data_IF_736607758494
#
_entry.id   IF_736607758494
#
_cell.length_a   1.000
_cell.length_b   1.000
_cell.length_c   1.000
_cell.angle_alpha   90.00
_cell.angle_beta   90.00
_cell.angle_gamma   90.00
#
_symmetry.space_group_name_H-M   'P 1'
#
loop_
_entity.id
_entity.type
_entity.pdbx_description
1 polymer ?
#
# COMPACT_ATOMS: atom_id res chain seq x y z
N UNK A 1 28.69 -50.09 -2.68
CA UNK A 1 27.18 -50.74 -2.60
C UNK A 1 26.44 -49.39 -2.87
N UNK A 2 25.57 -49.14 -4.31
CA UNK A 2 24.99 -48.27 -4.42
C UNK A 2 23.73 -48.26 -3.24
N UNK A 3 23.91 -47.31 -2.71
CA UNK A 3 22.15 -46.24 -2.26
C UNK A 3 21.42 -46.44 -3.21
N UNK A 4 20.16 -46.75 -3.89
CA UNK A 4 19.22 -46.24 -4.74
C UNK A 4 18.12 -45.96 -3.35
N UNK A 5 18.26 -44.40 -3.91
CA UNK A 5 17.20 -43.61 -3.50
C UNK A 5 16.13 -44.16 -3.35
N UNK A 6 15.28 -45.06 -3.08
CA UNK A 6 13.67 -45.49 -2.97
C UNK A 6 12.98 -43.99 -2.71
N UNK A 7 12.41 -43.56 -4.36
CA UNK A 7 11.75 -42.71 -4.50
C UNK A 7 9.76 -42.73 -3.52
N UNK A 8 10.36 -41.85 -2.31
CA UNK A 8 9.09 -41.88 -1.26
C UNK A 8 7.84 -41.29 -2.39
N UNK A 9 7.29 -42.38 -1.79
CA UNK A 9 5.91 -42.26 -2.66
C UNK A 9 5.39 -40.83 -2.37
N UNK A 10 5.40 -39.75 -3.70
CA UNK A 10 5.00 -38.39 -3.45
C UNK A 10 3.56 -38.14 -2.81
N UNK A 11 3.59 -37.49 -1.56
CA UNK A 11 2.20 -36.38 -1.48
C UNK A 11 2.14 -35.50 -2.72
N UNK A 12 1.25 -36.27 -3.29
CA UNK A 12 1.26 -35.21 -4.80
C UNK A 12 -0.23 -34.13 -3.99
N UNK A 13 0.22 -32.66 -3.90
CA UNK A 13 -0.31 -31.51 -3.37
C UNK A 13 -1.95 -31.85 -4.28
N UNK A 14 -2.64 -32.07 -4.14
CA UNK A 14 -4.00 -32.00 -4.79
C UNK A 14 -4.26 -30.27 -5.47
N UNK A 15 -4.27 -29.90 -5.97
CA UNK A 15 -4.70 -28.68 -6.63
C UNK A 15 -5.26 -27.66 -5.41
N UNK A 16 -6.30 -28.57 -5.08
CA UNK A 16 -7.46 -28.22 -4.41
C UNK A 16 -6.91 -27.74 -2.61
N UNK A 17 -5.79 -27.54 -2.47
CA UNK A 17 -5.11 -27.50 -1.29
C UNK A 17 -4.20 -26.27 -1.17
N UNK A 18 -4.25 -25.56 -1.99
CA UNK A 18 -3.42 -24.31 -1.91
C UNK A 18 -4.56 -23.28 -1.88
N UNK A 19 -3.88 -23.01 -0.80
CA UNK A 19 -4.80 -21.55 -0.50
C UNK A 19 -3.62 -20.00 -0.90
N UNK A 20 -4.21 -19.28 -1.38
CA UNK A 20 -3.42 -17.93 -1.86
C UNK A 20 -3.56 -17.16 -0.39
N UNK A 21 -2.27 -16.88 0.36
CA UNK A 21 -1.90 -16.11 1.19
C UNK A 21 -2.61 -14.52 1.16
N UNK A 22 -2.74 -13.92 -0.16
CA UNK A 22 -3.05 -12.64 -0.77
C UNK A 22 -2.78 -12.67 -2.48
N UNK A 23 -3.55 -11.83 -3.20
CA UNK A 23 -3.22 -11.65 -4.72
C UNK A 23 -2.08 -11.44 -5.20
N UNK A 24 -1.53 -12.91 -4.95
CA UNK A 24 0.33 -12.73 -5.46
C UNK A 24 0.25 -12.41 -7.23
N UNK A 25 -0.82 -13.20 -7.84
CA UNK A 25 -0.64 -12.09 -9.23
C UNK A 25 -0.50 -10.70 -9.48
N UNK A 26 -1.23 -9.60 -8.48
CA UNK A 26 -1.34 -8.30 -8.35
C UNK A 26 0.21 -7.82 -7.83
N UNK A 27 0.45 -8.44 -6.70
CA UNK A 27 1.95 -7.84 -6.34
C UNK A 27 2.70 -8.09 -6.81
N UNK A 28 2.90 -9.37 -7.70
CA UNK A 28 4.41 -9.71 -8.49
C UNK A 28 4.30 -8.93 -9.87
N UNK A 29 2.84 -8.47 -10.49
CA UNK A 29 2.92 -7.81 -11.24
C UNK A 29 2.75 -6.23 -10.87
N UNK A 30 2.77 -5.82 -9.62
CA UNK A 30 3.14 -4.77 -9.00
C UNK A 30 5.12 -4.33 -8.92
N UNK A 31 5.46 -5.33 -8.49
CA UNK A 31 6.70 -5.62 -8.53
C UNK A 31 7.26 -5.17 -10.05
N UNK A 32 6.78 -6.23 -10.66
CA UNK A 32 7.46 -5.90 -12.25
C UNK A 32 7.31 -4.49 -12.66
N UNK A 33 6.17 -3.83 -12.37
CA UNK A 33 5.85 -2.63 -12.63
C UNK A 33 7.28 -1.41 -12.41
N UNK A 34 7.51 -2.02 -11.76
CA UNK A 34 8.87 -0.70 -10.56
C UNK A 34 10.02 -1.89 -11.13
N UNK A 35 10.21 -2.75 -12.06
CA UNK A 35 11.41 -3.30 -12.23
C UNK A 35 12.49 -3.86 -11.21
N UNK A 36 11.68 -4.53 -10.36
CA UNK A 36 11.88 -5.34 -9.13
C UNK A 36 12.03 -7.01 -9.71
N UNK A 37 12.52 -7.44 -9.66
CA UNK A 37 12.48 -9.27 -10.47
C UNK A 37 11.97 -9.89 -8.67
N UNK A 38 11.04 -10.97 -9.05
CA UNK A 38 10.60 -11.82 -8.36
C UNK A 38 11.41 -13.21 -8.11
N UNK A 39 11.57 -13.52 -7.61
CA UNK A 39 12.63 -14.81 -7.50
C UNK A 39 11.98 -15.90 -6.17
N UNK A 40 12.34 -16.65 -6.42
CA UNK A 40 11.64 -17.96 -5.31
C UNK A 40 12.83 -19.17 -5.12
N UNK A 41 13.49 -19.04 -3.77
CA UNK A 41 14.73 -20.19 -3.41
C UNK A 41 14.03 -20.69 -2.36
N UNK A 42 13.30 -22.53 -2.84
CA UNK A 42 12.45 -23.07 -1.96
C UNK A 42 13.48 -24.24 -1.82
N UNK A 43 13.44 -24.81 -0.44
CA UNK A 43 13.61 -26.44 -0.51
C UNK A 43 13.13 -27.37 -0.78
N UNK A 44 11.59 -27.55 -1.70
CA UNK A 44 10.90 -28.07 -2.20
C UNK A 44 11.43 -28.40 -3.68
N UNK A 45 10.76 -29.34 -4.05
CA UNK A 45 11.36 -29.72 -5.25
C UNK A 45 10.63 -29.23 -6.53
N UNK A 46 11.54 -29.22 -7.61
CA UNK A 46 11.20 -28.94 -8.65
C UNK A 46 9.59 -29.06 -9.29
N UNK A 47 9.32 -29.95 -9.60
CA UNK A 47 8.21 -30.64 -9.84
C UNK A 47 6.74 -30.17 -9.10
N UNK A 48 6.91 -29.92 -7.76
CA UNK A 48 5.78 -29.70 -6.94
C UNK A 48 5.41 -27.83 -6.85
N UNK A 49 6.58 -27.58 -7.08
CA UNK A 49 7.01 -25.66 -7.31
C UNK A 49 6.34 -25.32 -8.92
N UNK A 50 7.12 -25.87 -9.40
CA UNK A 50 6.19 -25.69 -11.10
C UNK A 50 4.63 -25.90 -11.19
N UNK A 51 4.73 -27.02 -10.32
CA UNK A 51 3.01 -27.24 -10.66
C UNK A 51 1.85 -26.26 -9.92
N UNK A 52 2.56 -26.04 -8.13
CA UNK A 52 1.79 -24.32 -7.88
C UNK A 52 2.00 -23.77 -8.60
N UNK A 53 3.28 -23.05 -8.84
CA UNK A 53 2.97 -22.05 -10.29
C UNK A 53 2.42 -21.35 -11.07
N UNK A 54 1.95 -22.54 -11.65
CA UNK A 54 1.20 -23.05 -12.66
C UNK A 54 0.01 -22.65 -12.44
N UNK A 55 -0.79 -23.64 -10.99
CA UNK A 55 -1.70 -23.87 -10.93
C UNK A 55 -2.26 -22.39 -10.57
N UNK A 56 -1.22 -21.45 -10.05
CA UNK A 56 -1.61 -20.00 -9.05
C UNK A 56 -1.45 -19.13 -10.39
N UNK A 57 -1.39 -19.36 -11.78
CA UNK A 57 -0.36 -18.31 -13.07
C UNK A 57 0.49 -17.36 -12.42
N UNK A 58 0.81 -18.20 -11.67
CA UNK A 58 2.03 -17.39 -11.16
C UNK A 58 3.68 -17.39 -11.91
N UNK A 59 4.29 -18.49 -12.82
CA UNK A 59 5.20 -18.60 -13.23
C UNK A 59 5.79 -17.93 -14.29
N UNK A 60 5.03 -16.90 -14.96
CA UNK A 60 5.18 -16.09 -15.81
C UNK A 60 5.97 -15.08 -15.48
N UNK A 61 5.72 -14.48 -14.22
CA UNK A 61 6.08 -13.55 -13.18
C UNK A 61 7.27 -13.77 -12.34
N UNK A 62 7.61 -15.07 -12.52
CA UNK A 62 8.87 -15.68 -12.12
C UNK A 62 10.26 -15.45 -12.38
N UNK A 63 10.96 -14.88 -12.37
CA UNK A 63 12.16 -14.31 -13.32
C UNK A 63 13.23 -15.76 -13.15
N UNK A 64 13.81 -16.28 -11.75
CA UNK A 64 14.64 -17.18 -11.43
C UNK A 64 13.71 -18.18 -10.05
N UNK A 65 13.72 -19.69 -10.51
CA UNK A 65 13.09 -20.39 -8.95
C UNK A 65 14.72 -21.42 -9.08
N UNK A 66 14.82 -21.57 -8.20
CA UNK A 66 15.84 -22.41 -7.64
C UNK A 66 14.69 -23.53 -6.57
N UNK A 67 14.66 -24.71 -6.46
CA UNK A 67 14.11 -25.68 -6.08
C UNK A 67 15.89 -26.64 -5.46
N UNK A 68 15.13 -27.56 -4.63
CA UNK A 68 16.44 -28.06 -3.34
C UNK A 68 16.67 -29.86 -4.29
N UNK A 69 16.00 -29.60 -4.69
CA UNK A 69 16.66 -31.23 -5.78
C UNK A 69 17.50 -30.58 -7.09
N UNK A 70 17.45 -29.30 -7.47
CA UNK A 70 18.34 -28.52 -8.73
C UNK A 70 19.89 -28.76 -8.62
N UNK A 71 20.04 -29.20 -9.60
CA UNK A 71 21.77 -29.70 -9.67
C UNK A 71 22.59 -28.18 -9.37
N UNK A 72 23.37 -28.11 -8.43
CA UNK A 72 24.46 -27.73 -7.76
C UNK A 72 23.70 -26.67 -6.91
N UNK A 73 22.75 -26.50 -6.09
CA UNK A 73 21.98 -25.84 -5.51
C UNK A 73 22.88 -26.52 -3.94
N UNK A 74 22.63 -25.42 -2.88
CA UNK A 74 22.76 -25.50 -1.95
C UNK A 74 21.90 -24.91 -0.72
N UNK A 75 21.22 -26.00 0.43
CA UNK A 75 19.99 -25.57 1.36
C UNK A 75 20.48 -24.41 2.00
N UNK A 76 19.54 -23.75 2.04
CA UNK A 76 19.26 -22.25 3.30
C UNK A 76 19.88 -23.44 4.11
N UNK A 77 20.56 -22.19 5.42
CA UNK A 77 20.89 -21.32 5.23
C UNK A 77 22.19 -20.57 4.35
N UNK A 78 22.92 -21.27 4.28
CA UNK A 78 23.90 -21.47 3.46
C UNK A 78 23.63 -20.16 2.19
N UNK A 79 24.72 -19.21 1.77
CA UNK A 79 24.47 -17.96 0.99
C UNK A 79 24.30 -18.40 -0.48
N UNK A 80 25.10 -19.57 -1.02
CA UNK A 80 25.65 -20.27 -2.14
C UNK A 80 24.27 -19.30 -3.33
N UNK A 81 23.04 -19.80 -3.01
CA UNK A 81 22.05 -19.85 -4.18
C UNK A 81 21.51 -18.32 -4.08
N UNK A 82 21.39 -17.61 -3.16
CA UNK A 82 21.32 -16.10 -2.97
C UNK A 82 22.38 -15.84 -3.95
N UNK A 83 23.79 -15.11 -3.77
CA UNK A 83 24.66 -14.86 -4.74
C UNK A 83 24.25 -15.60 -6.13
N UNK A 84 24.63 -16.67 -6.06
CA UNK A 84 23.70 -17.40 -7.59
C UNK A 84 22.66 -16.44 -8.59
N UNK A 85 21.78 -16.10 -7.65
CA UNK A 85 21.26 -15.24 -8.14
C UNK A 85 20.92 -13.92 -8.20
N UNK A 86 22.00 -13.48 -7.86
CA UNK A 86 21.98 -11.97 -7.72
C UNK A 86 23.52 -11.74 -8.67
N UNK A 87 24.21 -12.83 -8.86
CA UNK A 87 25.08 -12.57 -10.16
C UNK A 87 24.06 -13.44 -11.73
N UNK A 88 23.42 -13.94 -11.64
CA UNK A 88 22.53 -14.31 -12.76
C UNK A 88 21.71 -12.60 -13.11
N UNK A 89 21.05 -12.30 -12.28
CA UNK A 89 20.24 -11.30 -12.36
C UNK A 89 21.23 -9.33 -12.56
N UNK A 90 22.65 -9.95 -12.62
CA UNK A 90 23.74 -8.80 -12.19
C UNK A 90 23.28 -7.63 -11.03
N UNK A 91 22.58 -7.97 -10.18
CA UNK A 91 22.28 -7.31 -9.15
C UNK A 91 23.01 -7.25 -7.53
N UNK A 92 23.69 -6.25 -6.85
CA UNK A 92 24.34 -6.30 -5.69
C UNK A 92 23.42 -6.81 -4.58
N UNK A 93 23.79 -7.89 -3.70
CA UNK A 93 23.27 -8.50 -2.65
C UNK A 93 22.16 -7.25 -1.86
N UNK A 94 22.92 -5.89 -1.77
CA UNK A 94 22.60 -5.12 -0.78
C UNK A 94 21.14 -4.58 -1.32
N UNK A 95 20.91 -4.98 -2.33
CA UNK A 95 19.90 -4.20 -3.06
C UNK A 95 18.62 -5.66 -3.21
N UNK A 96 18.70 -6.54 -2.42
CA UNK A 96 17.83 -7.71 -2.97
C UNK A 96 17.27 -7.84 -1.27
N UNK A 97 15.72 -7.92 -1.09
CA UNK A 97 15.20 -8.21 0.11
C UNK A 97 14.61 -9.96 -0.56
N UNK A 98 15.10 -10.15 0.72
CA UNK A 98 14.60 -11.54 1.16
C UNK A 98 13.47 -11.24 1.80
N UNK A 99 12.49 -12.19 2.04
CA UNK A 99 11.26 -12.56 2.14
C UNK A 99 11.05 -14.21 2.62
N UNK A 100 10.41 -14.08 3.94
CA UNK A 100 10.48 -15.50 4.37
C UNK A 100 10.18 -15.33 5.85
N UNK A 101 9.59 -16.72 5.99
CA UNK A 101 8.89 -17.23 7.23
C UNK A 101 9.47 -17.95 8.18
N UNK A 102 10.48 -18.49 8.04
CA UNK A 102 11.51 -19.16 9.33
C UNK A 102 12.45 -18.31 9.40
N UNK A 103 12.97 -18.97 10.61
CA UNK A 103 14.63 -18.33 11.13
C UNK A 103 15.71 -18.94 9.82
N UNK A 104 15.65 -19.54 9.58
CA UNK A 104 16.35 -20.19 8.24
C UNK A 104 16.51 -19.18 7.16
N UNK A 105 15.46 -18.59 6.70
CA UNK A 105 15.34 -17.52 5.91
C UNK A 105 15.68 -16.29 6.49
N UNK A 106 15.57 -15.85 7.41
CA UNK A 106 16.72 -14.89 8.25
C UNK A 106 17.74 -15.22 8.41
N UNK A 107 18.70 -16.22 8.23
CA UNK A 107 19.38 -16.99 8.53
C UNK A 107 20.67 -16.47 7.05
N UNK A 108 19.54 -17.06 6.07
CA UNK A 108 19.88 -17.15 5.01
C UNK A 108 20.41 -15.67 4.04
N UNK A 109 19.60 -15.23 4.83
CA UNK A 109 19.76 -13.47 4.39
C UNK A 109 20.65 -12.92 4.79
N UNK A 110 21.17 -12.97 6.43
CA UNK A 110 22.43 -12.55 7.13
C UNK A 110 23.99 -13.64 6.06
N UNK A 111 23.24 -14.32 5.94
CA UNK A 111 24.55 -15.42 5.32
C UNK A 111 24.85 -14.60 4.16
N UNK A 112 23.90 -14.40 3.59
CA UNK A 112 24.39 -13.85 2.41
C UNK A 112 24.41 -12.38 1.89
N UNK A 113 24.28 -11.44 3.20
CA UNK A 113 24.67 -10.51 3.02
C UNK A 113 23.46 -9.11 2.00
N UNK A 114 22.15 -10.15 2.23
CA UNK A 114 21.26 -9.35 1.47
C UNK A 114 20.95 -7.99 2.49
N UNK A 115 19.96 -7.06 1.44
CA UNK A 115 19.90 -5.63 1.81
C UNK A 115 19.02 -5.23 3.09
N UNK A 116 17.93 -6.72 2.58
CA UNK A 116 16.88 -6.40 3.55
C UNK A 116 16.35 -7.80 3.69
N UNK A 117 15.84 -8.21 5.12
CA UNK A 117 15.15 -9.37 5.27
C UNK A 117 13.45 -8.93 5.92
N UNK A 118 12.58 -9.46 5.51
CA UNK A 118 11.18 -9.14 5.85
C UNK A 118 10.70 -11.08 5.93
N UNK A 119 10.36 -10.31 7.18
CA UNK A 119 9.72 -11.73 8.27
C UNK A 119 8.41 -11.85 7.86
N UNK A 120 7.23 -12.60 7.27
CA UNK A 120 6.29 -13.12 7.21
C UNK A 120 5.53 -13.83 7.96
N UNK A 121 4.39 -13.46 8.65
CA UNK A 121 3.98 -14.38 9.78
C UNK A 121 2.42 -15.01 9.35
N UNK A 122 2.55 -15.08 7.93
CA UNK A 122 1.55 -15.63 7.51
C UNK A 122 2.34 -17.17 6.71
N UNK A 123 3.07 -17.46 7.43
CA UNK A 123 3.72 -18.94 7.45
C UNK A 123 4.03 -19.72 8.57
N UNK A 124 5.29 -20.56 8.84
CA UNK A 124 5.02 -21.61 10.50
C UNK A 124 6.20 -20.61 11.47
N UNK A 125 6.55 -19.70 11.37
CA UNK A 125 7.26 -19.02 12.38
C UNK A 125 6.52 -17.69 13.10
N UNK A 126 6.77 -18.09 14.08
CA UNK A 126 6.37 -16.83 14.95
C UNK A 126 7.43 -15.68 14.97
N UNK A 127 6.37 -14.18 15.08
CA UNK A 127 6.84 -13.12 15.80
C UNK A 127 8.21 -13.38 16.12
N UNK A 128 8.37 -13.80 17.95
CA UNK A 128 9.25 -14.50 18.66
C UNK A 128 10.60 -15.11 17.65
N UNK A 129 10.03 -16.33 17.26
CA UNK A 129 10.97 -17.13 16.24
C UNK A 129 12.08 -16.06 15.46
N UNK A 130 11.59 -15.12 14.83
CA UNK A 130 11.85 -14.42 13.98
C UNK A 130 12.46 -13.47 14.49
N UNK A 131 12.30 -12.19 15.51
CA UNK A 131 13.33 -11.50 16.51
C UNK A 131 14.46 -12.29 17.69
N UNK A 132 13.95 -13.25 17.88
CA UNK A 132 14.84 -13.82 18.90
C UNK A 132 16.08 -14.36 17.94
N UNK A 133 15.88 -14.98 16.61
CA UNK A 133 16.87 -14.90 15.94
C UNK A 133 17.81 -14.39 15.15
N UNK A 134 16.73 -12.76 14.95
CA UNK A 134 17.56 -11.91 14.47
C UNK A 134 18.51 -11.13 15.21
N UNK A 135 17.76 -10.28 16.43
CA UNK A 135 18.73 -10.06 17.97
C UNK A 135 19.23 -10.64 18.27
N UNK A 136 19.87 -12.08 18.11
CA UNK A 136 20.83 -13.14 18.80
C UNK A 136 22.46 -12.07 18.56
N UNK A 137 22.41 -11.50 19.73
CA UNK A 137 24.15 -10.77 19.67
C UNK A 137 25.51 -11.78 20.03
N UNK A 138 24.98 -13.24 20.05
CA UNK A 138 26.21 -13.49 20.12
C UNK A 138 26.92 -14.56 18.89
N UNK A 139 25.73 -14.53 18.00
CA UNK A 139 25.98 -15.03 16.28
C UNK A 139 26.37 -13.22 15.51
N UNK A 140 26.13 -12.12 15.61
CA UNK A 140 27.04 -10.69 15.02
C UNK A 140 28.35 -10.72 14.77
N UNK A 141 29.07 -11.03 13.60
CA UNK A 141 30.01 -10.32 13.15
C UNK A 141 29.82 -8.98 12.82
N UNK A 142 30.85 -7.95 13.38
CA UNK A 142 30.73 -6.25 13.07
C UNK A 142 30.51 -5.84 11.85
N UNK A 143 29.38 -6.42 11.12
CA UNK A 143 28.90 -5.99 9.69
C UNK A 143 27.59 -5.10 9.80
N UNK A 144 27.83 -4.51 8.93
CA UNK A 144 26.23 -4.05 9.03
C UNK A 144 24.87 -5.21 8.33
N UNK A 145 24.51 -5.12 9.24
CA UNK A 145 23.40 -6.04 8.84
C UNK A 145 22.24 -5.61 8.29
N UNK A 146 21.18 -6.38 7.25
CA UNK A 146 20.31 -5.69 6.10
C UNK A 146 18.82 -5.50 7.17
N UNK A 147 18.39 -4.60 6.56
CA UNK A 147 17.39 -3.93 7.72
C UNK A 147 16.62 -5.14 7.80
N UNK A 148 15.32 -4.75 8.97
CA UNK A 148 14.64 -5.94 9.02
C UNK A 148 13.12 -5.76 9.56
N UNK A 149 12.22 -6.53 9.06
CA UNK A 149 10.72 -5.91 8.98
C UNK A 149 10.51 -7.06 9.48
N UNK A 150 9.00 -7.08 10.12
CA UNK A 150 7.89 -8.12 10.38
C UNK A 150 6.80 -8.01 9.87
N UNK A 151 5.96 -8.53 8.92
CA UNK A 151 4.15 -8.42 8.42
C UNK A 151 3.66 -9.40 8.81
N UNK A 152 2.47 -8.89 8.59
CA UNK A 152 1.70 -10.33 8.80
C UNK A 152 1.44 -11.25 7.65
N UNK A 153 1.49 -10.64 6.23
CA UNK A 153 1.21 -11.30 5.24
C UNK A 153 2.41 -11.05 4.16
N UNK A 154 2.37 -11.65 3.27
CA UNK A 154 3.61 -11.54 1.69
C UNK A 154 2.69 -10.20 0.89
N UNK A 155 1.77 -10.31 1.24
CA UNK A 155 0.54 -9.20 0.73
C UNK A 155 1.14 -7.18 0.80
N UNK A 156 1.90 -7.52 2.68
CA UNK A 156 2.18 -6.44 3.19
C UNK A 156 3.17 -5.45 2.79
N UNK A 157 4.57 -6.55 2.13
CA UNK A 157 5.75 -6.21 1.59
C UNK A 157 5.97 -4.92 1.22
N UNK A 158 4.99 -4.64 -0.31
CA UNK A 158 4.82 -3.59 -0.56
C UNK A 158 5.65 -2.36 0.24
N UNK A 159 5.01 -1.12 1.09
CA UNK A 159 5.44 -0.10 1.66
C UNK A 159 7.11 -0.06 2.11
N UNK A 160 7.44 -1.47 2.36
CA UNK A 160 9.15 -1.74 2.62
C UNK A 160 9.69 -2.07 1.14
N UNK A 161 9.51 -2.65 0.58
CA UNK A 161 10.28 -2.35 -0.93
C UNK A 161 9.76 -0.97 -1.67
N UNK A 162 8.79 -0.53 -1.51
CA UNK A 162 8.06 0.68 -2.48
C UNK A 162 8.02 1.94 -1.36
N UNK A 163 8.58 2.11 -0.40
CA UNK A 163 8.37 2.88 0.38
C UNK A 163 7.74 4.36 0.39
N UNK A 164 6.60 5.18 0.95
CA UNK A 164 5.93 6.42 0.83
C UNK A 164 7.03 7.47 0.76
N UNK A 165 7.66 6.99 0.95
CA UNK A 165 8.44 8.60 1.24
C UNK A 165 10.02 9.10 0.34
N UNK A 166 9.99 7.36 -0.63
CA UNK A 166 10.93 7.83 -1.90
C UNK A 166 10.64 8.97 -2.63
N UNK A 167 11.18 9.42 -3.00
CA UNK A 167 11.00 10.39 -4.58
C UNK A 167 11.44 9.95 -5.74
N UNK A 168 10.75 10.00 -7.03
CA UNK A 168 11.44 9.90 -7.67
C UNK A 168 12.85 10.30 -8.40
N UNK A 169 14.06 9.44 -8.65
CA UNK A 169 15.40 10.11 -8.88
C UNK A 169 14.93 9.51 -10.39
N UNK A 170 16.37 10.32 -11.14
CA UNK A 170 16.26 10.60 -12.76
C UNK A 170 16.83 8.65 -12.84
N UNK A 171 17.57 8.02 -12.13
CA UNK A 171 17.75 6.86 -12.37
C UNK A 171 16.71 5.71 -11.68
N UNK A 172 16.03 5.65 -11.23
CA UNK A 172 14.46 4.79 -10.91
C UNK A 172 13.89 5.16 -11.89
N UNK A 173 14.11 3.56 -12.23
CA UNK A 173 13.91 2.33 -13.44
C UNK A 173 12.18 1.89 -13.64
N UNK A 174 11.15 3.44 -13.36
CA UNK A 174 10.01 3.04 -13.67
C UNK A 174 9.82 3.13 -15.64
N UNK A 175 10.91 3.35 -15.97
CA UNK A 175 10.91 3.98 -17.34
C UNK A 175 10.79 2.51 -18.61
N UNK A 176 12.07 1.19 -17.88
CA UNK A 176 12.53 0.47 -19.09
C UNK A 176 11.81 -0.87 -18.78
N UNK A 177 10.44 -0.91 -17.95
CA UNK A 177 9.73 -2.10 -17.80
C UNK A 177 8.28 -1.75 -17.78
N UNK A 178 7.88 -0.52 -17.66
CA UNK A 178 6.39 0.13 -17.84
C UNK A 178 5.39 -0.39 -18.73
N UNK A 179 5.93 -0.06 -19.73
CA UNK A 179 5.84 -0.65 -21.11
C UNK A 179 5.23 -2.39 -21.39
N UNK A 180 6.44 -3.42 -20.58
CA UNK A 180 6.53 -4.40 -21.10
C UNK A 180 5.75 -5.11 -19.80
N UNK A 181 5.41 -4.42 -18.97
CA UNK A 181 4.67 -4.71 -17.79
C UNK A 181 3.33 -4.43 -17.86
N UNK A 182 2.82 -3.18 -18.49
CA UNK A 182 1.37 -2.89 -18.90
C UNK A 182 1.27 -3.78 -19.87
N UNK A 183 1.42 -4.18 -21.02
CA UNK A 183 1.16 -4.81 -21.94
C UNK A 183 0.99 -6.26 -21.43
N UNK A 184 1.67 -6.87 -20.82
CA UNK A 184 1.65 -8.26 -20.36
C UNK A 184 0.01 -8.43 -19.51
N UNK A 185 -0.24 -6.85 -19.06
CA UNK A 185 -1.40 -7.48 -17.68
C UNK A 185 -2.90 -7.03 -18.31
N UNK A 186 -2.84 -6.53 -19.67
CA UNK A 186 -4.62 -6.13 -20.03
C UNK A 186 -5.09 -4.59 -19.77
N UNK A 187 -4.51 -3.93 -19.29
CA UNK A 187 -4.56 -2.54 -18.50
C UNK A 187 -4.64 -1.69 -19.74
N UNK A 188 -5.91 -0.87 -18.98
CA UNK A 188 -6.58 -0.64 -20.19
C UNK A 188 -5.72 0.92 -20.40
N UNK A 189 -4.84 1.57 -20.93
CA UNK A 189 -4.35 3.03 -20.72
C UNK A 189 -4.96 3.93 -21.30
N UNK A 190 -5.44 5.07 -20.74
CA UNK A 190 -5.61 6.40 -21.58
C UNK A 190 -4.96 6.65 -22.44
N UNK A 191 -5.70 6.75 -23.62
CA UNK A 191 -5.19 7.13 -24.67
C UNK A 191 -4.25 8.73 -24.62
N UNK A 192 -5.16 9.43 -24.20
CA UNK A 192 -4.87 10.69 -23.38
C UNK A 192 -5.56 11.09 -22.44
N UNK A 193 -4.33 11.34 -21.18
CA UNK A 193 -5.37 11.68 -19.81
C UNK A 193 -5.75 13.51 -19.94
N UNK A 194 -6.53 13.48 -19.68
CA UNK A 194 -7.33 15.00 -19.50
C UNK A 194 -7.54 15.39 -18.24
N UNK A 195 -7.83 14.66 -17.14
CA UNK A 195 -8.23 15.13 -15.99
C UNK A 195 -7.73 14.03 -14.94
N UNK A 196 -6.88 14.60 -13.70
CA UNK A 196 -6.63 13.50 -12.66
C UNK A 196 -7.97 13.78 -11.52
N UNK A 197 -8.35 13.04 -11.07
CA UNK A 197 -9.29 13.54 -9.55
C UNK A 197 -8.00 12.65 -9.07
N UNK A 198 -7.87 13.23 -7.76
CA UNK A 198 -6.79 13.44 -6.65
C UNK A 198 -7.93 13.05 -5.22
N UNK A 199 -7.81 12.24 -4.71
CA UNK A 199 -8.01 12.41 -3.32
C UNK A 199 -7.41 13.30 -2.07
N UNK A 200 -7.29 13.95 -1.09
CA UNK A 200 -6.41 14.65 -0.31
C UNK A 200 -5.78 13.61 0.57
N UNK A 201 -6.44 13.06 1.99
CA UNK A 201 -5.73 12.75 2.79
C UNK A 201 -5.17 11.16 2.90
N UNK A 202 -3.84 11.36 2.76
CA UNK A 202 -2.90 10.14 2.59
C UNK A 202 -2.44 9.97 0.89
N UNK A 203 -3.24 11.27 0.51
CA UNK A 203 -2.43 11.24 -1.72
C UNK A 203 -1.46 12.32 -1.44
N UNK A 204 -1.88 13.32 -1.35
CA UNK A 204 -1.57 14.81 -0.81
C UNK A 204 -1.03 14.95 0.51
N UNK A 205 -1.71 14.86 1.39
CA UNK A 205 -0.99 14.62 3.11
C UNK A 205 -0.52 13.68 3.64
N UNK A 206 0.45 13.75 4.39
CA UNK A 206 1.28 12.38 5.05
C UNK A 206 0.00 13.02 6.79
N UNK A 207 -0.36 11.53 6.46
CA UNK A 207 -1.52 11.20 7.28
C UNK A 207 -1.35 11.22 8.66
N UNK A 208 0.01 10.29 8.73
CA UNK A 208 0.49 9.63 10.07
C UNK A 208 0.46 10.76 11.17
N UNK A 209 1.13 11.70 11.36
CA UNK A 209 1.64 12.49 12.42
C UNK A 209 0.36 13.37 12.53
N UNK A 210 -0.55 13.82 11.85
CA UNK A 210 -1.54 14.42 12.17
C UNK A 210 -2.93 13.90 12.47
N UNK A 211 -3.33 12.94 12.39
CA UNK A 211 -4.11 12.08 12.57
C UNK A 211 -3.64 10.98 14.22
N UNK A 212 -2.57 10.61 14.20
CA UNK A 212 -2.30 10.05 15.40
C UNK A 212 -2.00 11.15 16.33
N UNK A 213 -1.58 12.52 16.18
CA UNK A 213 -2.07 13.42 17.24
C UNK A 213 -3.50 13.50 17.34
N UNK A 214 -4.22 13.96 16.80
CA UNK A 214 -5.56 14.09 16.65
C UNK A 214 -6.34 12.76 18.03
N UNK A 215 -6.34 11.73 17.34
CA UNK A 215 -6.60 10.60 18.12
C UNK A 215 -5.96 10.08 19.50
N UNK A 216 -4.80 10.83 19.72
CA UNK A 216 -4.53 10.69 21.21
C UNK A 216 -5.24 11.85 21.83
N UNK A 217 -5.30 13.11 21.62
CA UNK A 217 -6.38 14.09 22.03
C UNK A 217 -7.86 13.49 22.28
N UNK A 218 -8.06 13.10 21.06
CA UNK A 218 -9.42 12.89 21.06
C UNK A 218 -9.55 11.12 22.20
N UNK A 219 -9.28 10.59 22.57
CA UNK A 219 -8.95 9.49 23.28
C UNK A 219 -8.98 10.38 24.96
N UNK A 220 -7.61 10.70 25.12
CA UNK A 220 -7.64 11.92 26.12
C UNK A 220 -8.69 12.41 26.99
N UNK A 221 -9.62 13.17 25.83
CA UNK A 221 -10.54 14.04 26.25
C UNK A 221 -11.95 13.06 26.79
N UNK A 222 -11.97 11.98 25.95
CA UNK A 222 -13.15 10.94 25.82
C UNK A 222 -12.78 10.43 27.69
N UNK A 223 -11.37 9.99 27.97
CA UNK A 223 -10.91 9.54 29.00
C UNK A 223 -11.86 10.43 29.90
N UNK A 224 -11.55 11.99 29.79
CA UNK A 224 -11.57 13.21 31.03
C UNK A 224 -13.23 13.20 31.20
N UNK A 225 -14.03 12.69 29.89
CA UNK A 225 -15.34 13.15 30.01
C UNK A 225 -15.98 11.43 30.18
N UNK A 226 -15.73 10.50 30.09
CA UNK A 226 -16.48 9.33 29.95
C UNK A 226 -15.72 8.48 30.81
N UNK A 227 -15.24 7.39 30.14
CA UNK A 227 -14.23 6.31 30.85
C UNK A 227 -12.81 5.59 29.82
N UNK A 228 -11.92 5.54 30.42
CA UNK A 228 -10.96 4.48 29.42
C UNK A 228 -12.01 3.40 28.16
N UNK A 229 -12.77 2.79 29.01
CA UNK A 229 -13.53 1.54 27.96
C UNK A 229 -14.03 2.06 26.80
N UNK A 230 -14.69 3.67 27.54
CA UNK A 230 -15.39 3.63 25.83
C UNK A 230 -14.52 4.41 24.78
N UNK A 231 -13.09 5.00 25.38
CA UNK A 231 -12.45 6.17 25.00
C UNK A 231 -11.70 4.43 23.68
N UNK A 232 -11.51 3.56 24.36
CA UNK A 232 -10.78 2.54 23.51
C UNK A 232 -11.53 2.08 22.81
N UNK A 233 -12.87 1.59 23.25
CA UNK A 233 -14.22 0.92 21.93
C UNK A 233 -14.09 2.17 20.98
N UNK A 234 -13.95 2.79 20.97
CA UNK A 234 -14.08 4.39 20.24
C UNK A 234 -12.62 4.10 19.19
N UNK A 235 -11.47 3.72 20.05
CA UNK A 235 -10.69 4.14 19.04
C UNK A 235 -10.81 2.90 18.14
N UNK A 236 -10.95 1.58 18.83
CA UNK A 236 -10.94 0.66 17.91
C UNK A 236 -11.67 0.46 16.84
N UNK A 237 -13.22 1.37 16.78
CA UNK A 237 -14.34 1.72 16.20
C UNK A 237 -13.49 2.21 14.30
N UNK A 238 -12.66 3.14 14.88
CA UNK A 238 -11.73 4.49 13.94
C UNK A 238 -10.51 3.91 13.62
N UNK A 239 -10.49 2.41 13.82
CA UNK A 239 -9.07 1.41 13.95
C UNK A 239 -7.52 2.13 13.91
N UNK A 240 -8.01 2.76 15.36
CA UNK A 240 -6.54 2.95 16.15
C UNK A 240 -6.28 2.63 17.34
N UNK A 241 -4.97 1.92 17.16
CA UNK A 241 -4.57 1.32 18.17
C UNK A 241 -3.86 2.14 19.27
N UNK A 242 -4.46 2.08 20.53
CA UNK A 242 -3.72 3.17 21.06
C UNK A 242 -2.54 2.80 22.14
N UNK A 243 -2.28 1.81 21.89
CA UNK A 243 -0.83 0.58 22.46
C UNK A 243 0.06 1.13 21.76
N UNK A 244 -0.09 0.86 20.44
CA UNK A 244 0.93 1.25 18.82
C UNK A 244 1.29 2.44 18.75
N UNK A 245 -0.48 3.28 19.35
CA UNK A 245 0.10 4.52 18.35
C UNK A 245 -0.25 4.73 17.46
N UNK A 246 -0.83 4.26 16.59
CA UNK A 246 -1.30 4.19 14.90
C UNK A 246 -2.69 3.46 14.48
N UNK A 247 -2.93 4.14 13.34
CA UNK A 247 -4.14 3.02 12.77
C UNK A 247 -3.50 1.75 12.32
N UNK A 248 -4.78 1.33 11.88
CA UNK A 248 -4.42 -0.41 11.75
C UNK A 248 -4.76 0.03 9.98
N UNK A 249 -5.45 0.44 9.67
CA UNK A 249 -5.76 0.82 8.14
C UNK A 249 -7.01 -0.08 8.35
N UNK A 250 -7.77 -0.54 9.50
CA UNK A 250 -9.16 -1.28 9.34
C UNK A 250 -10.02 0.34 9.87
N UNK A 251 -11.38 -0.45 10.31
CA UNK A 251 -12.37 0.49 10.73
C UNK A 251 -12.91 1.38 9.74
N UNK A 252 -12.66 3.22 10.73
CA UNK A 252 -13.53 4.01 10.13
C UNK A 252 -12.58 4.83 9.45
N UNK A 253 -11.62 5.06 9.60
CA UNK A 253 -10.45 6.36 9.27
C UNK A 253 -10.44 6.57 8.07
N UNK A 254 -11.35 5.85 6.81
CA UNK A 254 -11.19 6.04 5.57
C UNK A 254 -12.60 6.92 5.18
N UNK A 255 -13.81 6.87 6.13
CA UNK A 255 -14.22 7.39 6.18
C UNK A 255 -14.52 9.84 6.37
N UNK A 256 -15.79 9.92 5.65
CA UNK A 256 -15.71 11.67 6.44
C UNK A 256 -15.25 11.57 7.42
N UNK A 257 -14.98 12.68 8.18
CA UNK A 257 -14.80 12.93 9.16
C UNK A 257 -15.81 13.65 10.47
N UNK A 258 -17.37 13.78 9.47
CA UNK A 258 -18.53 13.91 10.08
C UNK A 258 -18.91 12.36 10.25
N UNK A 259 -18.84 11.52 9.52
CA UNK A 259 -19.38 9.97 9.80
C UNK A 259 -18.50 9.35 10.82
N UNK A 260 -17.20 9.87 10.93
CA UNK A 260 -16.38 9.87 12.01
C UNK A 260 -17.24 10.07 13.96
N UNK A 261 -17.21 11.95 13.24
CA UNK A 261 -18.14 12.32 14.75
C UNK A 261 -19.62 11.76 14.80
N UNK A 262 -19.53 11.51 13.76
CA UNK A 262 -21.51 10.51 13.92
C UNK A 262 -21.66 8.88 14.45
N UNK A 263 -20.28 8.42 14.24
CA UNK A 263 -20.06 7.24 14.96
C UNK A 263 -19.38 7.33 16.87
N UNK A 264 -19.26 8.54 16.80
CA UNK A 264 -18.90 8.57 18.95
C UNK A 264 -20.14 9.03 18.78
N UNK A 265 -21.18 9.83 18.87
CA UNK A 265 -22.33 10.26 19.26
C UNK A 265 -23.12 9.34 19.26
N UNK A 266 -23.21 7.81 18.21
CA UNK A 266 -24.02 7.07 18.26
C UNK A 266 -23.43 5.91 19.27
N UNK A 267 -21.94 5.89 19.42
CA UNK A 267 -21.43 4.76 20.74
C UNK A 267 -21.95 5.12 22.21
N UNK A 268 -21.83 6.80 22.35
CA UNK A 268 -22.08 7.33 23.50
C UNK A 268 -23.82 7.16 23.82
N UNK A 269 -24.41 7.30 23.01
CA UNK A 269 -26.23 6.87 23.18
C UNK A 269 -25.98 5.53 23.20
N UNK A 270 -25.38 4.20 22.64
CA UNK A 270 -25.38 3.15 22.94
C UNK A 270 -25.09 2.81 24.26
N UNK A 271 -24.23 3.79 25.14
CA UNK A 271 -23.49 3.44 26.26
C UNK A 271 -24.80 4.25 27.09
N UNK A 272 -25.79 4.89 26.63
CA UNK A 272 -26.98 5.43 27.41
C UNK A 272 -26.74 6.77 28.57
N UNK A 273 -25.82 7.28 27.60
CA UNK A 273 -25.33 8.74 28.32
C UNK A 273 -26.67 9.80 27.55
N UNK A 274 -27.67 9.68 26.99
CA UNK A 274 -28.32 10.35 26.80
C UNK A 274 -28.34 11.95 25.51
N UNK A 275 -29.59 12.49 25.42
CA UNK A 275 -29.25 12.95 24.33
C UNK A 275 -28.55 14.13 24.39
N UNK A 276 -28.70 14.94 25.54
CA UNK A 276 -28.28 16.02 26.26
C UNK A 276 -26.84 15.88 26.53
N UNK A 277 -26.52 15.03 27.35
CA UNK A 277 -25.08 14.44 28.25
C UNK A 277 -24.17 14.25 26.99
N UNK A 278 -24.71 13.49 25.63
CA UNK A 278 -23.83 13.03 24.65
C UNK A 278 -23.30 14.48 23.71
N UNK A 279 -24.15 15.37 23.55
CA UNK A 279 -23.97 16.83 22.55
C UNK A 279 -22.88 17.42 23.47
N UNK A 280 -23.03 17.31 24.92
CA UNK A 280 -22.13 17.91 25.73
C UNK A 280 -20.73 17.40 25.69
N UNK A 281 -20.89 16.50 25.71
CA UNK A 281 -19.43 15.31 25.43
C UNK A 281 -18.89 16.00 24.04
N UNK A 282 -20.15 15.84 23.11
CA UNK A 282 -19.22 16.05 21.52
C UNK A 282 -18.77 17.23 21.84
N UNK A 283 -19.34 18.48 22.22
CA UNK A 283 -18.97 19.56 22.45
C UNK A 283 -17.28 19.67 22.67
N UNK A 284 -17.07 19.38 24.02
CA UNK A 284 -15.43 18.97 24.65
C UNK A 284 -15.21 18.28 23.85
N UNK A 285 -15.24 17.34 23.10
CA UNK A 285 -14.33 15.96 22.49
C UNK A 285 -13.96 16.75 21.10
N UNK A 286 -14.56 16.82 20.40
CA UNK A 286 -14.40 16.96 19.36
C UNK A 286 -14.18 18.04 18.40
N UNK A 287 -13.12 17.91 17.55
CA UNK A 287 -12.67 19.19 16.59
C UNK A 287 -11.80 18.53 15.88
N UNK A 288 -12.28 19.46 14.48
CA UNK A 288 -11.38 18.39 13.07
C UNK A 288 -9.89 19.38 13.14
N UNK A 289 -8.79 19.03 13.29
CA UNK A 289 -7.82 19.80 13.06
C UNK A 289 -7.01 20.70 12.30
N UNK A 290 -6.67 21.51 12.27
CA UNK A 290 -6.44 22.31 10.86
C UNK A 290 -5.08 21.79 10.47
N UNK A 291 -5.37 22.20 8.81
CA UNK A 291 -3.49 21.86 8.13
C UNK A 291 -2.19 22.11 8.47
N UNK A 292 -1.31 21.75 8.57
CA UNK A 292 0.14 22.83 8.56
C UNK A 292 0.87 21.91 7.37
N UNK A 293 1.78 22.68 7.19
CA UNK A 293 3.11 22.63 6.21
C UNK A 293 3.37 21.26 6.10
N UNK A 294 3.91 20.99 7.51
CA UNK A 294 4.51 19.34 7.54
C UNK A 294 3.73 18.03 7.32
N UNK A 295 1.94 18.57 7.08
CA UNK A 295 0.93 17.82 6.59
C UNK A 295 1.35 17.35 5.13
N UNK A 296 1.97 18.23 4.45
CA UNK A 296 1.79 18.49 3.02
C UNK A 296 3.20 17.19 2.91
N UNK A 297 3.04 16.14 1.46
CA UNK A 297 3.66 15.54 0.92
C UNK A 297 4.76 16.46 0.23
N UNK A 298 5.79 16.36 0.43
CA UNK A 298 7.44 16.62 -0.13
C UNK A 298 7.00 17.16 -1.63
N UNK A 299 7.41 18.42 -2.03
CA UNK A 299 7.53 18.36 -3.67
C UNK A 299 6.01 18.44 -4.27
N UNK A 300 5.02 18.81 -3.23
CA UNK A 300 3.40 18.44 -3.72
C UNK A 300 3.66 19.45 -4.78
N UNK A 301 3.44 21.42 -4.56
CA UNK A 301 3.11 21.77 -6.02
C UNK A 301 4.03 21.93 -7.08
N UNK A 302 5.09 21.86 -7.25
CA UNK A 302 6.12 20.84 -7.96
C UNK A 302 5.00 19.69 -8.59
N UNK A 303 5.39 18.62 -8.16
CA UNK A 303 4.33 17.62 -8.80
C UNK A 303 2.83 18.31 -9.59
N UNK A 304 2.06 18.61 -8.85
CA UNK A 304 0.92 19.23 -9.43
C UNK A 304 1.44 20.06 -10.56
N UNK A 305 1.90 21.31 -10.31
CA UNK A 305 2.95 22.41 -11.97
C UNK A 305 2.91 21.17 -12.36
N UNK A 306 3.77 20.02 -12.45
CA UNK A 306 3.93 19.10 -13.64
C UNK A 306 2.98 18.56 -14.35
N UNK A 307 2.13 18.16 -13.57
CA UNK A 307 0.64 17.59 -14.22
C UNK A 307 0.13 18.24 -14.66
N UNK A 308 0.17 19.77 -14.62
CA UNK A 308 -0.61 21.02 -15.26
C UNK A 308 -0.30 21.15 -16.45
N UNK A 309 1.16 21.15 -16.49
CA UNK A 309 2.10 21.71 -17.63
C UNK A 309 2.02 20.62 -18.48
N UNK A 310 1.70 19.40 -18.20
CA UNK A 310 1.36 17.92 -19.36
C UNK A 310 0.09 18.08 -19.67
N UNK A 311 -0.68 19.47 -19.52
CA UNK A 311 -2.20 20.01 -20.06
C UNK A 311 -3.39 19.29 -19.46
N UNK A 312 -3.03 18.72 -18.09
CA UNK A 312 -4.25 17.79 -17.19
C UNK A 312 -4.86 19.16 -16.46
N UNK A 313 -5.72 19.03 -16.10
CA UNK A 313 -7.28 19.50 -15.12
C UNK A 313 -6.41 18.85 -14.26
N UNK A 314 -6.78 19.22 -12.58
CA UNK A 314 -6.60 19.05 -11.63
C UNK A 314 -7.79 18.84 -11.00
N UNK A 315 -8.70 17.70 -10.42
CA UNK A 315 -9.51 17.86 -9.72
C UNK A 315 -9.39 17.12 -7.89
N UNK A 316 -9.80 17.70 -6.59
CA UNK A 316 -9.80 17.24 -5.60
C UNK A 316 -10.92 16.86 -5.08
N UNK A 317 -11.05 15.48 -4.68
CA UNK A 317 -12.51 14.75 -4.34
C UNK A 317 -11.67 14.33 -3.01
N UNK A 318 -12.41 14.99 -1.73
CA UNK A 318 -12.50 14.74 -0.42
C UNK A 318 -13.28 14.38 0.65
N UNK A 319 -13.18 13.43 1.41
CA UNK A 319 -13.91 13.64 2.53
C UNK A 319 -14.16 14.22 3.87
N UNK A 320 -12.99 15.15 3.75
CA UNK A 320 -13.29 16.40 4.78
C UNK A 320 -14.40 17.67 4.25
N UNK A 321 -14.35 18.54 4.88
CA UNK A 321 -15.62 19.15 4.90
C UNK A 321 -15.18 20.73 4.18
N UNK A 322 -15.84 21.73 3.64
CA UNK A 322 -15.31 22.30 2.51
C UNK A 322 -14.31 23.82 3.46
N UNK A 323 -14.64 24.07 4.41
CA UNK A 323 -13.81 24.54 4.93
C UNK A 323 -11.96 24.07 5.26
N UNK A 324 -12.14 22.57 5.73
CA UNK A 324 -10.76 21.68 5.77
C UNK A 324 -10.06 21.48 4.60
N UNK A 325 -10.65 21.15 3.30
CA UNK A 325 -10.20 21.61 2.23
C UNK A 325 -9.44 23.02 1.90
N UNK A 326 -10.75 24.14 2.11
CA UNK A 326 -9.89 25.44 2.19
C UNK A 326 -8.45 25.82 2.97
N UNK A 327 -8.43 25.19 3.98
CA UNK A 327 -7.24 25.45 5.10
C UNK A 327 -6.43 24.45 4.24
N UNK A 328 -6.65 23.47 3.77
CA UNK A 328 -5.63 23.18 2.89
C UNK A 328 -4.62 23.10 2.04
N UNK A 329 -5.73 24.21 1.11
CA UNK A 329 -5.53 24.31 -0.61
C UNK A 329 -4.77 25.51 -0.13
N UNK A 330 -4.95 26.40 1.06
CA UNK A 330 -4.27 27.96 1.46
C UNK A 330 -2.88 27.48 2.10
N UNK A 331 -2.73 26.53 3.06
CA UNK A 331 -1.62 25.85 3.68
C UNK A 331 -0.21 25.73 2.63
N UNK A 332 -0.91 24.92 1.49
CA UNK A 332 -0.38 24.15 0.53
C UNK A 332 0.50 24.60 -0.65
N UNK A 333 -0.33 26.20 -0.70
CA UNK A 333 -0.08 27.00 -1.93
C UNK A 333 -0.97 25.77 -3.27
N UNK A 334 -2.10 24.99 -2.80
CA UNK A 334 -2.42 24.49 -4.48
C UNK A 334 -3.85 25.54 -4.83
N UNK A 335 -4.13 26.48 -4.31
CA UNK A 335 -5.64 27.18 -4.50
C UNK A 335 -6.00 27.04 -5.98
N UNK A 336 -3.84 27.98 -6.71
CA UNK A 336 -4.38 28.18 -8.34
C UNK A 336 -3.94 26.89 -8.80
N UNK A 337 -3.79 25.80 -8.09
CA UNK A 337 -3.16 24.81 -9.23
C UNK A 337 -3.91 23.33 -9.34
N UNK A 338 -5.34 23.74 -8.40
CA UNK A 338 -6.34 22.43 -7.96
C UNK A 338 -7.76 22.86 -8.85
N UNK A 339 -8.28 22.92 -10.02
CA UNK A 339 -9.51 23.59 -10.90
C UNK A 339 -10.75 23.03 -10.33
N UNK A 340 -10.92 22.13 -9.55
CA UNK A 340 -12.30 21.63 -9.08
C UNK A 340 -11.51 21.05 -7.12
N UNK A 341 -12.42 21.58 -6.36
CA UNK A 341 -12.96 20.54 -5.39
C UNK A 341 -14.16 20.20 -5.14
N UNK A 342 -14.50 19.12 -4.73
CA UNK A 342 -15.60 18.40 -4.17
C UNK A 342 -15.27 18.36 -2.37
N UNK A 343 -16.05 18.64 -1.56
CA UNK A 343 -16.00 18.59 -0.22
C UNK A 343 -17.37 17.27 0.07
N UNK A 344 -16.55 17.03 1.48
CA UNK A 344 -17.92 16.00 1.84
C UNK A 344 -19.47 16.85 1.88
N UNK A 345 -19.23 18.14 2.29
CA UNK A 345 -20.27 18.73 2.65
C UNK A 345 -21.28 18.76 1.21
N UNK A 346 -20.29 18.95 0.25
CA UNK A 346 -21.22 18.94 -0.53
C UNK A 346 -21.40 17.67 -1.82
N UNK A 347 -20.97 16.66 -1.35
CA UNK A 347 -21.77 15.23 -1.88
C UNK A 347 -22.60 14.26 -1.11
N UNK A 348 -23.38 15.17 -0.34
CA UNK A 348 -24.15 14.49 0.94
C UNK A 348 -23.23 13.87 2.47
N UNK A 349 -22.41 14.07 2.54
CA UNK A 349 -21.82 13.08 3.68
C UNK A 349 -20.82 12.18 3.10
N UNK A 350 -20.94 11.62 1.44
CA UNK A 350 -20.21 10.62 0.84
C UNK A 350 -19.75 10.74 -0.46
N UNK A 351 -18.41 11.53 0.01
CA UNK A 351 -17.79 12.48 -1.43
C UNK A 351 -17.23 11.23 -2.30
N UNK A 352 -17.30 10.00 -1.46
CA UNK A 352 -16.75 8.55 -2.62
C UNK A 352 -17.85 7.74 -2.74
N UNK A 353 -18.81 8.02 -2.79
CA UNK A 353 -20.25 7.12 -2.98
C UNK A 353 -19.97 6.83 -4.48
N UNK A 354 -19.97 5.11 -4.74
CA UNK A 354 -19.67 4.11 -5.58
C UNK A 354 -19.72 4.78 -7.19
N UNK A 355 -20.49 6.37 -7.63
CA UNK A 355 -20.02 6.20 -9.00
C UNK A 355 -20.36 8.43 -8.71
N UNK A 356 -21.31 8.37 -7.89
CA UNK A 356 -22.05 9.58 -8.64
C UNK A 356 -21.21 10.64 -8.33
N UNK A 357 -20.42 11.28 -7.10
CA UNK A 357 -18.94 11.92 -7.08
C UNK A 357 -18.02 12.02 -8.63
N UNK A 358 -17.50 11.02 -8.96
CA UNK A 358 -16.88 10.90 -9.86
C UNK A 358 -17.34 11.68 -10.97
N UNK A 359 -18.45 10.49 -11.46
CA UNK A 359 -19.54 11.62 -12.69
C UNK A 359 -19.98 12.55 -12.50
N UNK A 360 -20.04 13.42 -11.39
CA UNK A 360 -20.42 15.05 -11.29
C UNK A 360 -18.60 15.64 -11.63
N UNK A 361 -18.02 15.17 -11.24
CA UNK A 361 -16.66 15.64 -11.69
C UNK A 361 -16.23 15.83 -12.97
N UNK A 362 -16.40 14.65 -13.47
CA UNK A 362 -15.83 14.68 -14.89
C UNK A 362 -17.17 15.16 -15.93
N UNK A 363 -18.24 14.98 -15.72
CA UNK A 363 -19.42 16.48 -16.11
C UNK A 363 -19.02 17.57 -15.77
N UNK A 364 -18.10 17.99 -15.08
CA UNK A 364 -18.18 19.46 -14.75
C UNK A 364 -17.15 20.18 -15.16
N UNK A 365 -15.95 19.03 -15.33
CA UNK A 365 -14.94 19.26 -16.74
C UNK A 365 -15.02 18.84 -18.03
N UNK A 366 -16.14 17.87 -18.28
CA UNK A 366 -15.98 17.94 -19.94
C UNK A 366 -15.50 17.01 -20.54
N UNK A 367 -14.73 15.90 -20.08
CA UNK A 367 -14.15 15.00 -20.61
C UNK A 367 -14.81 13.31 -20.91
N UNK A 368 -14.37 12.59 -21.41
CA UNK A 368 -14.49 11.09 -21.58
C UNK A 368 -14.02 10.76 -20.36
N UNK A 369 -14.78 10.29 -19.43
CA UNK A 369 -14.87 8.75 -18.36
C UNK A 369 -12.98 8.11 -18.69
N UNK A 370 -13.25 7.74 -19.83
CA UNK A 370 -11.44 7.04 -20.23
C UNK A 370 -10.50 7.67 -20.58
N UNK A 371 -10.87 9.64 -19.82
CA UNK A 371 -9.61 10.23 -20.39
C UNK A 371 -9.26 11.06 -18.70
N UNK A 372 -9.85 9.78 -18.23
CA UNK A 372 -9.57 10.53 -16.74
C UNK A 372 -8.91 9.02 -15.65
N UNK A 373 -7.99 9.76 -14.37
CA UNK A 373 -7.07 9.28 -13.66
C UNK A 373 -7.53 9.15 -12.36
N UNK A 374 -8.12 8.38 -11.46
CA UNK A 374 -8.52 8.64 -10.47
C UNK A 374 -7.26 7.98 -9.20
N UNK A 375 -6.32 8.95 -8.56
CA UNK A 375 -5.55 8.84 -7.74
C UNK A 375 -5.72 8.84 -6.57
N UNK A 376 -6.12 7.72 -5.51
CA UNK A 376 -5.72 7.69 -3.94
C UNK A 376 -5.67 6.65 -2.87
N UNK A 377 -5.36 7.33 -1.53
CA UNK A 377 -4.80 6.20 -0.68
C UNK A 377 -5.63 5.09 -0.18
N UNK A 378 -7.02 4.78 -0.44
CA UNK A 378 -8.00 4.23 0.02
C UNK A 378 -8.64 3.64 -0.92
N UNK A 379 -9.56 1.92 -0.46
CA UNK A 379 -10.35 1.66 -1.23
C UNK A 379 -11.10 2.35 -2.00
N UNK A 380 -11.85 3.16 -1.47
CA UNK A 380 -13.08 4.27 -1.50
C UNK A 380 -12.64 5.32 -2.74
N UNK A 381 -11.58 5.31 -2.63
CA UNK A 381 -10.79 6.45 -3.95
C UNK A 381 -11.31 5.43 -5.43
N UNK A 382 -10.39 3.89 -5.27
CA UNK A 382 -10.21 3.26 -6.42
C UNK A 382 -11.65 2.72 -6.69
N UNK A 383 -12.42 2.11 -5.90
CA UNK A 383 -13.61 1.64 -5.93
C UNK A 383 -14.38 2.54 -6.83
N UNK A 384 -14.47 3.75 -6.38
CA UNK A 384 -15.19 5.00 -7.21
C UNK A 384 -14.83 5.66 -8.03
N UNK A 385 -13.70 5.42 -8.82
CA UNK A 385 -13.21 5.50 -9.86
C UNK A 385 -13.04 4.25 -11.13
N UNK A 386 -13.31 2.88 -10.33
CA UNK A 386 -13.40 1.96 -11.33
C UNK A 386 -15.12 1.54 -11.61
N UNK A 387 -15.84 2.44 -10.89
CA UNK A 387 -17.52 2.19 -10.93
C UNK A 387 -17.93 3.53 -11.77
N UNK A 388 -17.19 4.23 -12.02
CA UNK A 388 -17.34 5.26 -12.55
C UNK A 388 -16.48 5.36 -13.87
N UNK A 389 -16.10 4.14 -14.63
CA UNK A 389 -15.91 4.05 -15.52
C UNK A 389 -14.71 4.34 -15.95
N UNK A 390 -13.80 5.11 -15.15
CA UNK A 390 -12.64 5.92 -15.13
C UNK A 390 -11.43 4.98 -16.32
N UNK A 391 -10.58 5.70 -16.84
CA UNK A 391 -9.68 5.05 -17.73
C UNK A 391 -8.56 4.32 -16.65
N UNK A 392 -8.10 5.03 -15.75
CA UNK A 392 -7.27 4.67 -15.01
C UNK A 392 -7.39 4.82 -13.77
N UNK A 393 -6.85 3.89 -12.40
CA UNK A 393 -7.21 3.89 -11.09
C UNK A 393 -5.44 3.63 -10.46
N UNK A 394 -5.30 4.98 -9.63
CA UNK A 394 -3.81 4.64 -9.43
C UNK A 394 -4.05 4.50 -7.76
N UNK A 395 -3.86 3.54 -6.77
CA UNK A 395 -3.48 3.25 -5.33
C UNK A 395 -1.93 4.47 -5.24
N UNK A 396 -1.97 4.75 -4.02
CA UNK A 396 -0.98 5.44 -3.29
C UNK A 396 -0.54 5.08 -1.72
N UNK A 397 0.62 4.36 -1.98
CA UNK A 397 0.94 3.53 -0.50
C UNK A 397 0.94 4.67 0.76
N UNK A 398 1.13 6.16 0.28
CA UNK A 398 0.85 6.94 1.64
C UNK A 398 0.04 7.21 2.60
N UNK A 399 -1.02 6.68 2.52
CA UNK A 399 -2.02 6.67 3.43
C UNK A 399 -2.20 5.29 4.36
N UNK A 400 -3.06 5.27 5.03
CA UNK A 400 -3.74 4.21 6.04
C UNK A 400 -4.00 2.87 5.79
N UNK A 401 -4.97 2.63 4.04
CA UNK A 401 -4.88 1.10 3.79
C UNK A 401 -3.35 0.72 2.96
N UNK A 402 -3.69 -0.76 3.45
CA UNK A 402 -2.55 -1.57 2.95
C UNK A 402 -2.75 -1.92 1.49
N UNK A 403 -1.42 -2.06 1.07
CA UNK A 403 -1.24 -2.54 -0.19
C UNK A 403 -2.40 -3.41 -0.50
N UNK A 404 -2.49 -4.91 0.27
CA UNK A 404 -3.69 -5.76 -0.06
C UNK A 404 -4.83 -5.13 0.16
N UNK A 405 -5.31 -4.01 0.56
CA UNK A 405 -6.63 -3.56 0.01
C UNK A 405 -6.78 -2.66 -0.79
N UNK A 406 -5.85 -2.20 -1.57
CA UNK A 406 -5.60 -1.20 -2.74
C UNK A 406 -5.56 -2.30 -3.91
N UNK A 407 -4.64 -2.92 -4.22
CA UNK A 407 -4.21 -4.32 -4.85
C UNK A 407 -5.76 -4.60 -5.74
N UNK A 408 -6.56 -5.31 -5.01
CA UNK A 408 -8.39 -5.37 -6.18
C UNK A 408 -8.70 -4.25 -6.18
N UNK A 409 -8.66 -2.94 -6.39
CA UNK A 409 -8.83 -1.74 -6.83
C UNK A 409 -8.34 -0.90 -7.77
N UNK A 410 -6.90 -1.37 -7.85
CA UNK A 410 -6.02 -0.84 -8.26
C UNK A 410 -5.72 -1.26 -9.51
N UNK A 411 -5.19 -0.15 -10.84
CA UNK A 411 -4.30 -0.89 -12.33
C UNK A 411 -3.36 -0.44 -11.79
N UNK A 412 -2.63 0.20 -10.96
CA UNK A 412 -1.35 0.32 -10.79
C UNK A 412 -0.78 0.83 -9.33
N UNK A 413 -0.41 0.45 -8.53
CA UNK A 413 -0.03 1.05 -6.91
C UNK A 413 1.68 1.69 -7.20
N UNK A 414 1.36 2.71 -6.98
CA UNK A 414 2.99 4.09 -6.32
C UNK A 414 3.09 4.33 -5.00
N UNK A 415 4.57 4.66 -5.27
CA UNK A 415 4.56 5.07 -3.28
C UNK A 415 4.27 5.80 -3.43
N UNK A 416 4.40 7.20 -3.70
CA UNK A 416 3.32 8.09 -3.34
C UNK A 416 3.02 8.86 -4.75
N UNK A 417 2.04 10.08 -4.98
CA UNK A 417 1.66 10.60 -5.57
C UNK A 417 2.66 11.75 -6.58
N UNK A 418 3.77 11.86 -6.23
CA UNK A 418 5.27 12.32 -7.17
C UNK A 418 5.86 11.78 -8.23
N UNK A 419 5.39 10.54 -7.74
CA UNK A 419 5.61 9.39 -9.12
C UNK A 419 5.10 9.73 -10.48
N UNK A 420 3.59 10.43 -10.05
CA UNK A 420 2.51 10.41 -11.24
C UNK A 420 2.83 10.91 -12.47
N UNK A 421 3.66 12.15 -12.35
CA UNK A 421 4.10 12.94 -13.40
C UNK A 421 4.89 12.21 -14.83
N UNK A 422 6.49 11.25 -13.85
CA UNK A 422 6.91 10.33 -14.52
C UNK A 422 5.74 9.72 -15.11
N UNK A 423 5.31 8.54 -14.57
CA UNK A 423 4.34 7.54 -14.63
C UNK A 423 3.63 8.01 -16.01
N UNK A 424 3.05 9.24 -15.70
CA UNK A 424 2.40 9.27 -17.11
C UNK A 424 2.62 9.70 -18.59
N UNK A 425 3.94 10.51 -18.63
CA UNK A 425 4.83 10.93 -19.63
C UNK A 425 5.15 9.45 -20.49
N UNK A 426 5.32 8.16 -19.92
CA UNK A 426 5.74 7.06 -20.17
C UNK A 426 4.68 6.08 -20.36
N UNK A 427 2.97 6.85 -20.53
CA UNK A 427 2.67 5.69 -20.86
C UNK A 427 2.16 6.15 -22.43
N UNK A 428 1.84 4.88 -23.32
CA UNK A 428 2.18 5.25 -24.57
C UNK A 428 0.70 5.91 -24.95
N UNK A 429 1.35 6.76 -25.69
CA UNK A 429 0.18 7.95 -26.62
C UNK A 429 -0.36 6.85 -27.54
N UNK A 430 -1.90 6.83 -27.80
CA UNK A 430 -2.07 6.46 -28.87
C UNK A 430 -2.69 7.64 -30.26
N UNK A 431 -1.55 7.92 -30.59
CA UNK A 431 -1.32 8.68 -31.81
C UNK A 431 -2.82 8.45 -32.36
N UNK A 432 -3.34 9.73 -32.28
CA UNK A 432 -5.00 9.65 -33.03
C UNK A 432 -5.11 9.54 -34.83
#
# INVERSE_FOLDING_TARGET
MAVTYQCVRQWSVVPQQLSETSDLKKLFTTLHQHGIYVCICTSDNRCSTMNSLRSLDLLHLVDIIICGDDVGCVPKPAPYNAHKICKQLGIPPQTVAMVGDTPTDAAFAKNARLGMFIGVLSGVGTKEDLEGYWFDQSRVSHTTLPLFHIVDSVGDILPYILPATKTPTGTDSLTYNLENALSRTGIHVPPCCKLIITDKDGTLTNVYPRWSRWARTIYSRLVSQTSEEIARAYMDMIGYSVDNQRYTGAGLVGNSILRIRDSLLGLLMLKKFGVEKSADIMEKVWYVPDHTTADIMPQMPETIGDLRSMGMTIAMSSHDTRRACDSFLACSKLCDQIDLTLSADEAGHSPKSPSQTMQEIVKKVGCDPLEVVVVGASQADLMSGRSAGVGLTIGVLSGFSTAQNLLPHADLLIPNISYLPKLLRHLPRQHS
#
